data_IF_715438401683
#
_entry.id   IF_715438401683
#
_cell.length_a   1.000
_cell.length_b   1.000
_cell.length_c   1.000
_cell.angle_alpha   90.00
_cell.angle_beta   90.00
_cell.angle_gamma   90.00
#
_symmetry.space_group_name_H-M   'P 1'
#
loop_
_entity.id
_entity.type
_entity.pdbx_description
1 polymer ?
#
# COMPACT_ATOMS: atom_id res chain seq x y z
N UNK A 1 14.37 4.18 -23.86
CA UNK A 1 15.83 4.22 -23.57
C UNK A 1 15.26 3.70 -21.42
N UNK A 2 16.50 2.77 -21.24
CA UNK A 2 16.02 2.11 -19.72
C UNK A 2 16.90 2.64 -18.65
N UNK A 3 16.74 3.49 -17.98
CA UNK A 3 17.80 4.30 -16.82
C UNK A 3 17.38 3.15 -15.29
N UNK A 4 19.01 3.54 -15.05
CA UNK A 4 19.15 2.87 -13.45
C UNK A 4 18.61 3.74 -12.26
N UNK A 5 17.52 3.73 -11.42
CA UNK A 5 17.31 4.41 -10.59
C UNK A 5 18.38 4.33 -9.13
N UNK A 6 19.19 5.31 -9.27
CA UNK A 6 20.47 4.79 -8.10
C UNK A 6 19.19 5.62 -6.43
N UNK A 7 20.05 5.50 -5.51
CA UNK A 7 19.84 5.13 -4.05
C UNK A 7 19.58 6.32 -3.81
N UNK A 8 19.38 7.68 -4.35
CA UNK A 8 19.15 9.04 -3.19
C UNK A 8 18.11 9.57 -3.23
N UNK A 9 16.86 8.62 -3.30
CA UNK A 9 15.56 8.76 -3.38
C UNK A 9 14.32 8.43 -2.82
N UNK A 10 14.87 7.37 -1.36
CA UNK A 10 14.94 6.58 -0.56
C UNK A 10 15.33 7.01 0.47
N UNK A 11 15.56 8.05 1.21
CA UNK A 11 16.09 8.48 2.58
C UNK A 11 14.38 8.21 3.52
N UNK A 12 14.11 7.13 3.98
CA UNK A 12 12.93 7.35 4.85
C UNK A 12 13.12 7.41 6.42
N UNK A 13 13.92 9.10 6.50
CA UNK A 13 14.41 8.74 7.63
C UNK A 13 14.29 10.43 7.84
N UNK A 14 12.97 11.20 7.97
CA UNK A 14 12.93 12.39 8.98
C UNK A 14 11.57 12.15 9.31
N UNK A 15 11.70 11.89 10.67
CA UNK A 15 11.34 12.41 12.04
C UNK A 15 11.41 14.11 12.03
N UNK A 16 10.40 14.37 12.40
CA UNK A 16 10.01 15.40 13.65
C UNK A 16 9.91 17.28 12.81
N UNK A 17 8.58 17.90 12.54
CA UNK A 17 8.17 19.12 12.21
C UNK A 17 7.40 19.52 13.49
N UNK A 18 7.71 19.36 14.69
CA UNK A 18 6.84 20.26 15.93
C UNK A 18 6.74 21.63 15.60
N UNK A 19 5.58 21.88 14.94
CA UNK A 19 4.47 23.01 15.37
C UNK A 19 4.29 23.06 16.35
N UNK A 20 4.76 24.21 17.31
CA UNK A 20 4.28 24.54 18.76
C UNK A 20 3.40 25.86 17.81
N UNK A 21 1.71 25.14 18.35
CA UNK A 21 0.90 26.00 18.50
C UNK A 21 0.48 27.23 19.39
N UNK A 22 0.70 28.86 19.92
CA UNK A 22 0.62 28.96 21.24
C UNK A 22 -0.57 29.21 21.57
N UNK A 23 -1.51 28.80 22.52
CA UNK A 23 -2.35 28.74 23.09
C UNK A 23 -2.89 29.81 23.46
N UNK A 24 -3.95 30.95 23.13
CA UNK A 24 -4.65 31.73 23.63
C UNK A 24 -5.82 31.37 24.51
N UNK A 25 -5.59 31.37 26.15
CA UNK A 25 -6.73 31.42 27.32
C UNK A 25 -8.27 32.57 26.55
N UNK A 26 -9.25 31.71 26.24
CA UNK A 26 -10.08 32.81 26.34
C UNK A 26 -11.00 31.89 27.55
N UNK A 27 -11.28 32.80 28.70
CA UNK A 27 -11.97 32.48 30.06
C UNK A 27 -13.61 32.65 29.29
N UNK A 28 -14.49 32.05 29.66
CA UNK A 28 -15.71 32.53 29.54
C UNK A 28 -16.21 32.21 30.91
N UNK A 29 -17.71 33.28 31.35
CA UNK A 29 -18.00 33.44 32.73
C UNK A 29 -18.78 32.71 33.23
N UNK A 30 -19.33 31.88 33.74
CA UNK A 30 -20.01 31.06 34.70
C UNK A 30 -21.52 31.95 34.56
N UNK A 31 -22.38 31.60 33.90
CA UNK A 31 -24.08 31.71 34.06
C UNK A 31 -24.40 30.75 34.65
N UNK A 32 -24.95 30.67 35.97
CA UNK A 32 -26.30 30.04 36.57
C UNK A 32 -27.63 30.10 36.22
N UNK A 33 -27.74 28.96 35.64
CA UNK A 33 -29.26 28.77 35.74
C UNK A 33 -29.89 27.14 36.08
N UNK A 34 -30.67 27.59 37.49
CA UNK A 34 -31.00 26.71 38.17
C UNK A 34 -32.41 26.57 37.52
N UNK A 35 -33.37 25.35 36.97
CA UNK A 35 -34.38 25.48 37.87
C UNK A 35 -35.16 24.55 36.59
N UNK A 36 -35.88 23.16 36.71
CA UNK A 36 -37.04 22.75 36.38
C UNK A 36 -36.87 21.88 34.89
N UNK A 37 -36.21 20.74 35.34
CA UNK A 37 -38.10 19.72 34.94
C UNK A 37 -37.11 18.33 34.93
N UNK A 38 -37.51 17.44 36.32
CA UNK A 38 -37.56 16.13 36.21
C UNK A 38 -38.64 16.05 35.99
N UNK A 39 -38.96 15.69 34.36
CA UNK A 39 -39.99 14.40 33.77
C UNK A 39 -39.42 14.17 32.28
N UNK A 40 -38.80 13.36 32.05
CA UNK A 40 -38.74 12.88 30.72
C UNK A 40 -37.29 11.79 30.89
N UNK A 41 -37.17 11.40 31.77
CA UNK A 41 -36.30 9.88 32.16
C UNK A 41 -36.70 8.85 31.75
N UNK A 42 -37.97 8.27 30.99
CA UNK A 42 -38.86 7.09 30.23
C UNK A 42 -39.05 6.99 29.28
N UNK A 43 -38.43 7.66 28.45
CA UNK A 43 -38.81 7.73 26.79
C UNK A 43 -37.23 7.12 26.15
N UNK A 44 -36.37 6.82 26.38
CA UNK A 44 -35.00 6.83 25.57
C UNK A 44 -34.29 5.82 26.25
N UNK A 45 -35.02 5.06 26.42
CA UNK A 45 -34.40 3.28 26.73
C UNK A 45 -34.60 2.40 25.38
N UNK A 46 -35.29 2.78 24.46
CA UNK A 46 -35.42 1.41 23.43
C UNK A 46 -34.61 1.73 21.94
N UNK A 47 -33.57 2.90 21.56
CA UNK A 47 -33.03 3.13 20.79
C UNK A 47 -31.56 2.57 20.83
N UNK A 48 -31.89 0.99 21.17
CA UNK A 48 -30.44 0.18 21.31
C UNK A 48 -30.11 0.37 19.56
N UNK A 49 -29.65 1.17 18.81
CA UNK A 49 -29.21 1.19 17.28
C UNK A 49 -28.58 -0.36 17.63
N UNK A 50 -29.64 -0.93 16.76
CA UNK A 50 -28.57 -2.45 15.77
C UNK A 50 -27.61 -1.65 15.01
N UNK A 51 -26.45 -1.59 15.52
CA UNK A 51 -25.42 -1.23 14.63
C UNK A 51 -25.43 -2.46 13.62
N UNK A 52 -25.16 -1.80 12.17
CA UNK A 52 -25.73 -3.01 10.86
C UNK A 52 -24.83 -3.66 11.17
N UNK A 53 -25.18 -4.85 11.08
CA UNK A 53 -23.62 -6.17 11.29
C UNK A 53 -23.22 -6.51 9.93
N UNK A 54 -22.39 -5.46 9.71
CA UNK A 54 -21.86 -5.38 8.48
C UNK A 54 -20.72 -6.62 9.00
N UNK A 55 -21.12 -7.92 8.93
CA UNK A 55 -20.34 -8.93 8.36
C UNK A 55 -19.57 -8.27 8.00
N UNK A 56 -17.69 -8.62 8.01
CA UNK A 56 -16.90 -8.57 7.21
C UNK A 56 -17.21 -9.21 5.86
N UNK A 57 -17.09 -9.02 4.61
CA UNK A 57 -17.28 -9.17 3.55
C UNK A 57 -16.11 -10.27 3.23
N UNK A 58 -16.16 -11.27 3.18
CA UNK A 58 -15.17 -12.57 3.28
C UNK A 58 -14.18 -11.55 2.08
N UNK A 59 -12.83 -12.34 2.94
CA UNK A 59 -11.53 -11.34 2.28
C UNK A 59 -11.12 -12.35 1.05
N UNK A 60 -11.88 -11.96 0.29
CA UNK A 60 -11.46 -12.03 -1.16
C UNK A 60 -10.23 -11.51 -1.31
N UNK A 61 -9.39 -11.82 -1.24
CA UNK A 61 -8.26 -11.71 -1.26
C UNK A 61 -8.02 -13.01 -2.35
N UNK A 62 -7.40 -12.41 -3.92
CA UNK A 62 -7.16 -13.75 -4.62
C UNK A 62 -5.52 -14.57 -3.91
N UNK A 63 -5.57 -16.09 -4.37
CA UNK A 63 -4.75 -16.69 -4.21
C UNK A 63 -3.61 -16.47 -5.33
N UNK A 64 -2.27 -15.74 -3.98
CA UNK A 64 -1.87 -15.71 -4.93
C UNK A 64 -0.92 -16.66 -5.28
N UNK A 65 -0.69 -17.13 -6.38
CA UNK A 65 -0.13 -18.46 -6.91
C UNK A 65 0.52 -18.35 -8.39
N UNK A 66 2.00 -18.53 -8.01
CA UNK A 66 3.01 -18.18 -9.44
C UNK A 66 2.52 -19.53 -10.39
N UNK A 67 2.18 -19.25 -11.80
CA UNK A 67 1.52 -20.02 -12.91
C UNK A 67 2.72 -19.84 -13.74
N UNK A 68 3.56 -21.12 -14.45
CA UNK A 68 3.79 -20.86 -15.56
C UNK A 68 3.62 -20.48 -16.95
N UNK A 69 4.55 -19.58 -17.53
CA UNK A 69 4.34 -19.68 -18.87
C UNK A 69 4.85 -20.15 -20.02
N UNK A 70 5.83 -20.56 -19.34
CA UNK A 70 7.10 -21.15 -20.20
C UNK A 70 8.55 -21.81 -18.92
N UNK A 71 9.66 -22.77 -19.16
CA UNK A 71 10.21 -23.45 -18.24
C UNK A 71 10.26 -22.23 -17.22
N UNK A 72 11.05 -21.52 -17.24
CA UNK A 72 11.67 -20.38 -16.64
C UNK A 72 10.75 -19.18 -16.38
N UNK A 73 9.80 -18.92 -16.83
CA UNK A 73 8.58 -17.71 -17.13
C UNK A 73 7.55 -18.08 -15.91
N UNK A 74 7.64 -17.07 -15.14
CA UNK A 74 6.05 -17.23 -13.92
C UNK A 74 5.16 -16.35 -14.22
N UNK A 75 3.93 -15.87 -13.30
CA UNK A 75 3.00 -15.06 -13.52
C UNK A 75 2.18 -14.96 -11.93
N UNK A 76 1.70 -13.40 -11.69
CA UNK A 76 1.28 -14.03 -10.56
C UNK A 76 -0.33 -12.90 -11.11
N UNK A 77 -1.59 -13.37 -10.77
CA UNK A 77 -2.54 -12.81 -11.55
C UNK A 77 -3.33 -12.21 -10.36
N UNK A 78 -3.56 -10.92 -10.34
CA UNK A 78 -4.43 -9.91 -9.40
C UNK A 78 -6.06 -10.23 -9.82
N UNK A 79 -6.64 -9.73 -8.94
CA UNK A 79 -8.21 -9.70 -9.42
C UNK A 79 -8.31 -8.59 -10.60
N UNK A 80 -9.59 -9.12 -11.51
CA UNK A 80 -10.05 -7.97 -12.44
C UNK A 80 -10.87 -7.33 -11.85
N UNK A 81 -11.12 -6.08 -10.85
CA UNK A 81 -11.54 -5.84 -9.97
C UNK A 81 -11.12 -4.09 -9.57
N UNK A 82 -11.75 -3.31 -9.15
CA UNK A 82 -11.19 -2.08 -8.56
C UNK A 82 -10.52 -2.75 -7.26
N UNK A 83 -9.56 -1.85 -7.32
CA UNK A 83 -8.80 -2.07 -5.86
C UNK A 83 -9.95 -1.68 -4.58
N UNK A 84 -9.54 -2.40 -3.88
CA UNK A 84 -10.21 -2.30 -2.41
C UNK A 84 -9.25 -3.14 -1.20
N UNK A 85 -10.04 -2.70 -0.08
CA UNK A 85 -9.63 -3.23 1.40
C UNK A 85 -9.79 -4.94 1.25
N UNK A 86 -11.02 -4.85 0.18
CA UNK A 86 -11.35 -6.61 0.66
C UNK A 86 -10.71 -7.42 -0.30
N UNK A 87 -10.09 -6.93 -1.47
CA UNK A 87 -8.75 -7.86 -2.26
C UNK A 87 -7.66 -7.37 -1.45
N UNK A 88 -7.25 -6.24 -1.00
CA UNK A 88 -5.76 -5.90 -0.59
C UNK A 88 -5.16 -4.92 -1.85
N UNK A 89 -5.89 -4.58 -2.79
CA UNK A 89 -5.64 -3.81 -3.79
C UNK A 89 -4.65 -4.54 -4.60
N UNK A 90 -4.60 -6.25 -4.60
CA UNK A 90 -4.05 -7.03 -5.29
C UNK A 90 -5.23 -7.39 -6.76
N UNK A 91 -4.58 -6.04 -7.49
CA UNK A 91 -5.42 -5.97 -8.86
C UNK A 91 -4.88 -5.42 -10.14
N UNK A 92 -3.51 -5.72 -10.04
CA UNK A 92 -2.12 -5.63 -11.19
C UNK A 92 -1.68 -7.53 -10.74
N UNK A 93 -1.23 -7.80 -12.05
CA UNK A 93 -0.44 -8.70 -12.45
C UNK A 93 1.16 -8.28 -11.98
N UNK A 94 2.17 -9.44 -11.80
CA UNK A 94 3.33 -9.09 -11.85
C UNK A 94 3.71 -10.22 -12.38
N UNK A 95 5.13 -10.63 -12.80
CA UNK A 95 6.10 -11.80 -13.37
C UNK A 95 7.48 -11.88 -13.30
N UNK A 96 7.83 -12.94 -13.60
CA UNK A 96 9.35 -12.91 -13.48
C UNK A 96 10.10 -14.46 -14.11
N UNK A 97 11.23 -14.09 -14.63
CA UNK A 97 11.76 -14.95 -15.22
C UNK A 97 13.10 -15.39 -14.34
N UNK A 98 13.53 -16.43 -14.24
CA UNK A 98 14.40 -17.53 -13.32
C UNK A 98 16.00 -17.40 -14.68
N UNK A 99 16.95 -17.05 -14.39
CA UNK A 99 17.66 -16.59 -15.27
C UNK A 99 19.21 -17.13 -14.56
N UNK A 100 20.41 -17.45 -15.19
CA UNK A 100 21.24 -18.16 -15.12
C UNK A 100 22.01 -17.47 -13.58
N UNK A 101 21.93 -15.67 -13.77
CA UNK A 101 22.52 -14.98 -12.76
C UNK A 101 21.43 -14.63 -11.55
N UNK A 102 20.64 -14.95 -11.72
CA UNK A 102 19.08 -14.28 -10.53
C UNK A 102 18.09 -14.54 -11.40
N UNK A 103 16.72 -13.77 -10.36
CA UNK A 103 15.59 -13.77 -10.83
C UNK A 103 15.25 -12.49 -11.37
N UNK A 104 14.80 -11.90 -12.60
CA UNK A 104 14.27 -10.44 -13.00
C UNK A 104 12.87 -10.71 -13.00
N UNK A 105 12.45 -9.51 -11.83
CA UNK A 105 10.78 -9.40 -11.82
C UNK A 105 10.28 -8.15 -12.52
N UNK A 106 9.15 -8.68 -12.97
CA UNK A 106 8.59 -7.58 -13.81
C UNK A 106 7.19 -7.00 -13.21
N UNK A 107 7.59 -6.00 -12.27
CA UNK A 107 6.53 -5.27 -11.68
C UNK A 107 6.43 -5.63 -9.83
N UNK A 108 6.01 -4.92 -9.07
CA UNK A 108 6.24 -5.06 -7.94
C UNK A 108 4.83 -5.15 -6.79
N UNK A 109 3.86 -4.55 -7.47
CA UNK A 109 2.01 -4.94 -6.87
C UNK A 109 2.23 -3.69 -6.33
N UNK A 110 0.89 -3.60 -5.48
CA UNK A 110 0.46 -2.53 -5.04
C UNK A 110 0.74 -2.26 -3.40
N UNK A 111 1.49 -3.18 -2.86
CA UNK A 111 1.67 -3.15 -1.76
C UNK A 111 2.89 -3.63 -1.18
N UNK A 112 4.10 -3.62 0.06
CA UNK A 112 5.05 -4.92 0.45
C UNK A 112 4.54 -5.55 0.86
N UNK A 113 3.08 -5.99 1.36
CA UNK A 113 2.52 -7.12 2.15
C UNK A 113 2.60 -8.17 0.70
N UNK A 114 1.75 -7.95 -0.42
CA UNK A 114 1.87 -8.00 -1.79
C UNK A 114 3.02 -8.79 -2.26
N UNK A 115 4.20 -8.03 -2.40
CA UNK A 115 5.59 -8.04 -2.49
C UNK A 115 6.22 -9.24 -1.84
N UNK A 116 6.26 -9.30 -0.71
CA UNK A 116 6.04 -10.30 0.14
C UNK A 116 6.03 -11.73 -0.30
N UNK A 117 4.76 -11.47 -0.71
CA UNK A 117 3.38 -13.17 -1.09
C UNK A 117 4.27 -13.00 -2.20
N UNK A 118 4.65 -12.28 -3.20
CA UNK A 118 5.20 -12.76 -4.75
C UNK A 118 6.56 -13.56 -4.29
N UNK A 119 7.58 -12.47 -3.22
CA UNK A 119 8.66 -13.01 -2.89
C UNK A 119 8.53 -14.48 -2.41
N UNK A 120 7.73 -14.84 -1.64
CA UNK A 120 7.27 -16.62 -1.28
C UNK A 120 7.23 -17.45 -2.07
N UNK A 121 6.54 -16.48 -3.30
CA UNK A 121 6.02 -17.53 -4.63
C UNK A 121 7.03 -18.07 -4.97
N UNK A 122 7.91 -16.65 -5.48
CA UNK A 122 9.24 -16.67 -6.17
C UNK A 122 10.11 -17.80 -5.20
N UNK A 123 10.52 -18.00 -4.42
CA UNK A 123 11.59 -18.98 -3.01
C UNK A 123 10.62 -20.63 -3.03
N UNK A 124 9.56 -20.53 -3.54
CA UNK A 124 8.69 -21.94 -3.79
C UNK A 124 9.80 -22.34 -5.00
N UNK A 125 10.05 -21.79 -5.81
CA UNK A 125 10.65 -22.28 -7.41
C UNK A 125 11.92 -22.33 -7.65
N UNK A 126 12.44 -21.29 -6.88
CA UNK A 126 13.98 -21.07 -6.89
C UNK A 126 15.08 -20.55 -5.90
N UNK A 127 16.04 -20.81 -5.31
CA UNK A 127 16.61 -20.20 -4.73
C UNK A 127 17.69 -18.77 -4.87
N UNK A 128 17.78 -18.76 -5.80
CA UNK A 128 18.74 -17.76 -6.62
C UNK A 128 18.02 -16.39 -6.39
N UNK A 129 18.54 -15.41 -5.93
CA UNK A 129 18.72 -14.08 -5.48
C UNK A 129 17.91 -12.97 -6.76
N UNK A 130 17.19 -12.31 -6.14
CA UNK A 130 16.38 -11.57 -6.53
C UNK A 130 17.43 -10.55 -7.52
N UNK A 131 17.80 -10.29 -8.91
CA UNK A 131 19.18 -9.32 -9.34
C UNK A 131 18.19 -8.29 -9.71
N UNK A 132 17.29 -8.15 -10.56
CA UNK A 132 16.42 -7.01 -11.24
C UNK A 132 14.99 -7.03 -10.88
N UNK A 133 14.25 -6.20 -10.60
CA UNK A 133 12.74 -5.56 -10.93
C UNK A 133 12.50 -4.39 -11.73
N UNK A 134 12.06 -4.99 -13.25
CA UNK A 134 12.03 -4.19 -14.01
C UNK A 134 10.28 -3.16 -13.79
N UNK A 135 10.32 -1.74 -13.99
CA UNK A 135 8.86 -1.83 -13.64
C UNK A 135 8.44 -1.03 -14.87
N UNK A 136 6.67 -1.41 -15.60
CA UNK A 136 6.09 -0.94 -16.36
C UNK A 136 5.71 0.40 -16.69
N UNK A 137 5.39 0.55 -15.86
CA UNK A 137 5.04 2.01 -15.40
C UNK A 137 5.35 2.52 -13.85
N UNK A 138 3.79 3.70 -13.44
CA UNK A 138 3.90 4.04 -12.44
C UNK A 138 2.94 4.16 -11.35
N UNK A 139 2.01 3.53 -12.36
CA UNK A 139 0.71 3.19 -10.98
C UNK A 139 1.24 2.79 -9.98
N UNK A 140 0.62 3.01 -8.94
CA UNK A 140 0.79 2.32 -7.52
C UNK A 140 0.12 0.74 -7.72
N UNK A 141 -0.13 0.20 -8.01
CA UNK A 141 -0.50 -1.36 -7.94
C UNK A 141 0.78 -2.22 -8.79
N UNK A 142 1.60 -1.12 -8.94
CA UNK A 142 2.89 -1.54 -9.98
C UNK A 142 4.04 -1.73 -9.40
N UNK A 143 4.41 -0.15 -7.84
CA UNK A 143 5.10 0.02 -8.02
C UNK A 143 5.48 0.00 -6.34
N UNK A 144 4.36 0.09 -5.77
CA UNK A 144 4.27 0.49 -4.02
C UNK A 144 4.99 -1.07 -3.47
N UNK A 145 5.30 -1.85 -3.47
CA UNK A 145 6.21 -2.96 -3.59
C UNK A 145 7.14 -3.10 -3.41
N UNK A 146 8.13 -1.81 -4.16
CA UNK A 146 9.38 -2.44 -4.82
C UNK A 146 10.22 -2.17 -3.36
N UNK A 147 9.97 -1.93 -2.12
CA UNK A 147 10.84 -1.50 -1.11
C UNK A 147 11.13 -2.55 -0.57
N UNK A 148 10.47 -3.78 -0.58
CA UNK A 148 10.82 -5.39 -0.69
C UNK A 148 12.03 -5.95 -1.18
N UNK A 149 12.02 -5.71 -2.57
CA UNK A 149 12.58 -6.48 -3.76
C UNK A 149 14.23 -5.10 -3.41
N UNK A 150 13.98 -4.36 -3.21
CA UNK A 150 15.07 -3.18 -2.72
C UNK A 150 15.91 -3.59 -1.59
N UNK A 151 15.19 -4.33 -0.54
CA UNK A 151 15.79 -5.13 0.96
C UNK A 151 16.22 -5.96 0.67
N UNK A 152 15.59 -6.99 -0.34
CA UNK A 152 16.59 -7.87 -1.07
C UNK A 152 17.43 -8.04 -1.87
N UNK A 153 18.03 -6.76 -2.04
CA UNK A 153 19.12 -6.36 -3.15
C UNK A 153 18.81 -6.49 -4.27
N UNK A 154 17.77 -6.27 -5.10
CA UNK A 154 17.15 -5.90 -6.38
C UNK A 154 18.14 -4.93 -6.82
N UNK A 155 18.14 -4.56 -7.99
CA UNK A 155 18.11 -3.37 -8.88
C UNK A 155 17.23 -2.80 -9.32
N UNK A 156 16.69 -1.88 -9.68
CA UNK A 156 15.41 -1.39 -9.84
C UNK A 156 15.62 -0.48 -11.37
N UNK A 157 14.79 -1.20 -12.10
CA UNK A 157 15.48 -0.80 -13.55
C UNK A 157 13.90 -0.06 -14.24
N UNK A 158 13.58 1.12 -14.83
CA UNK A 158 12.39 2.06 -15.20
C UNK A 158 12.94 2.73 -16.22
N UNK A 159 11.43 3.01 -17.02
CA UNK A 159 11.72 4.01 -18.36
C UNK A 159 12.40 5.47 -17.66
N UNK A 160 13.34 6.02 -18.25
CA UNK A 160 13.82 7.51 -18.12
C UNK A 160 13.21 8.42 -17.19
N UNK A 161 11.77 8.67 -17.73
CA UNK A 161 10.43 9.46 -17.36
C UNK A 161 10.04 9.22 -16.11
N UNK A 162 10.26 8.31 -15.30
CA UNK A 162 10.12 7.58 -14.22
C UNK A 162 10.62 8.45 -13.26
N UNK A 163 11.79 8.97 -13.12
CA UNK A 163 11.96 10.15 -12.24
C UNK A 163 11.36 11.40 -11.97
N UNK A 164 10.98 12.05 -13.14
CA UNK A 164 10.07 13.26 -12.80
C UNK A 164 8.49 12.98 -12.43
N UNK A 165 8.51 11.65 -12.20
CA UNK A 165 6.83 11.25 -11.50
C UNK A 165 7.22 10.92 -9.88
N UNK A 166 8.23 10.18 -9.94
CA UNK A 166 8.54 9.81 -8.82
C UNK A 166 9.17 11.31 -7.85
N UNK A 167 9.32 12.33 -8.42
CA UNK A 167 9.90 13.51 -7.68
C UNK A 167 8.65 14.35 -7.41
N UNK A 168 7.69 13.99 -8.53
CA UNK A 168 6.49 15.36 -8.02
C UNK A 168 5.72 15.47 -6.91
N UNK A 169 4.72 16.40 -6.67
CA UNK A 169 4.23 16.23 -5.72
C UNK A 169 3.29 15.51 -5.96
N UNK A 170 2.46 15.36 -7.13
CA UNK A 170 1.61 14.12 -7.15
C UNK A 170 2.12 13.14 -6.95
N UNK A 171 2.83 12.33 -6.72
CA UNK A 171 3.46 11.07 -6.18
C UNK A 171 3.75 11.10 -4.88
N UNK A 172 3.80 12.42 -3.87
CA UNK A 172 3.85 12.46 -3.14
C UNK A 172 2.47 12.16 -1.75
N UNK A 173 1.92 12.70 -2.78
CA UNK A 173 -0.04 13.16 -2.29
C UNK A 173 -0.54 11.78 -2.63
N UNK A 174 -0.23 11.01 -3.25
CA UNK A 174 -0.83 9.88 -3.96
C UNK A 174 -0.18 8.82 -2.85
N UNK A 175 1.18 8.48 -2.45
CA UNK A 175 1.95 7.71 -1.54
C UNK A 175 1.07 7.61 -0.24
N UNK A 176 0.80 9.49 0.44
CA UNK A 176 0.34 9.73 1.61
C UNK A 176 -1.22 9.26 1.69
N UNK A 177 -1.88 9.54 0.68
CA UNK A 177 -3.35 9.03 0.41
C UNK A 177 -3.59 7.53 0.71
N UNK A 178 -2.37 6.89 -0.14
CA UNK A 178 -2.49 4.91 -0.10
C UNK A 178 -2.35 4.28 1.57
N UNK A 179 -1.65 5.35 2.46
CA UNK A 179 -1.17 5.07 4.09
C UNK A 179 -2.37 5.22 5.00
N UNK A 180 -3.40 5.98 4.25
CA UNK A 180 -4.96 6.64 4.98
C UNK A 180 -5.95 5.31 4.37
N UNK A 181 -5.74 4.36 4.01
CA UNK A 181 -6.47 3.35 3.29
C UNK A 181 -5.89 2.16 4.26
#
# INVERSE_FOLDING_TARGET
>A
MLGEIRDSAFDANQNSLLVAVRGSQIRMPYYRFISLTILSWFFCLYAIGQSPNTSPLPNKVPLMLAKPVSQDVFYVQGASEMGSSANQNFISNAGFVVTSEGVVVVDALGSPELARKLLQEIRKITKKPIHTVVLTHYHADHIYGLQVFKEAGARIVAHAAAREYLFSDTAKLRLEASRQE
#
